data_IF_745667176133
#
_entry.id   IF_745667176133
#
_cell.length_a   1.000
_cell.length_b   1.000
_cell.length_c   1.000
_cell.angle_alpha   90.00
_cell.angle_beta   90.00
_cell.angle_gamma   90.00
#
_symmetry.space_group_name_H-M   'P 1'
#
loop_
_entity.id
_entity.type
_entity.pdbx_description
1 polymer ?
#
# COMPACT_ATOMS: atom_id res chain seq x y z
N UNK A 1 22.27 -0.66 -2.69
CA UNK A 1 21.71 -1.18 -2.28
C UNK A 1 20.39 -0.48 -1.71
N UNK A 2 20.30 0.82 -0.77
CA UNK A 2 19.40 1.56 -1.01
C UNK A 2 18.69 1.89 -1.86
N UNK A 3 19.16 2.23 -3.00
CA UNK A 3 18.75 3.04 -4.21
C UNK A 3 17.98 1.90 -4.47
N UNK A 4 18.34 0.49 -4.68
CA UNK A 4 17.00 -0.88 -5.31
C UNK A 4 15.85 -0.99 -4.46
N UNK A 5 16.16 -0.96 -2.80
CA UNK A 5 15.05 -0.73 -2.09
C UNK A 5 14.19 0.00 -2.39
N UNK A 6 14.47 1.33 -2.31
CA UNK A 6 14.13 2.78 -2.58
C UNK A 6 13.22 2.53 -3.42
N UNK A 7 13.83 2.29 -4.55
CA UNK A 7 13.15 1.57 -6.37
C UNK A 7 11.93 0.55 -6.06
N UNK A 8 12.04 0.02 -5.41
CA UNK A 8 10.66 -1.03 -5.14
C UNK A 8 9.53 -0.41 -4.30
N UNK A 9 10.30 0.63 -3.24
CA UNK A 9 9.51 1.54 -1.80
C UNK A 9 8.34 1.74 -2.71
N UNK A 10 9.58 2.95 -3.78
CA UNK A 10 8.41 4.00 -4.42
C UNK A 10 7.00 3.45 -5.37
N UNK A 11 7.86 2.47 -6.27
CA UNK A 11 7.03 1.64 -7.29
C UNK A 11 5.91 1.18 -6.43
N UNK A 12 5.95 0.25 -5.52
CA UNK A 12 4.71 -0.37 -4.60
C UNK A 12 4.11 0.52 -4.14
N UNK A 13 4.73 1.88 -3.40
CA UNK A 13 3.86 2.53 -2.59
C UNK A 13 3.00 3.79 -3.53
N UNK A 14 3.49 4.00 -5.13
CA UNK A 14 2.87 4.59 -6.23
C UNK A 14 1.69 3.56 -6.70
N UNK A 15 1.71 2.51 -6.94
CA UNK A 15 0.83 1.41 -7.39
C UNK A 15 -0.38 1.17 -6.24
N UNK A 16 0.40 1.06 -4.88
CA UNK A 16 -0.86 0.66 -3.39
C UNK A 16 -1.62 2.05 -3.59
N UNK A 17 -1.13 3.08 -3.78
CA UNK A 17 -1.68 4.22 -3.51
C UNK A 17 -3.02 4.58 -4.69
N UNK A 18 -2.36 4.31 -5.94
CA UNK A 18 -3.45 4.03 -6.89
C UNK A 18 -4.98 3.25 -7.08
N UNK A 19 -4.05 1.97 -6.47
CA UNK A 19 -5.16 0.42 -6.23
C UNK A 19 -5.90 1.67 -5.01
N UNK A 20 -5.56 1.54 -4.08
CA UNK A 20 -6.00 2.55 -2.74
C UNK A 20 -7.30 3.04 -3.47
N UNK A 21 -6.54 4.03 -4.14
CA UNK A 21 -7.53 5.40 -3.85
C UNK A 21 -8.86 4.45 -5.28
N UNK A 22 -8.36 4.01 -6.36
CA UNK A 22 -9.56 3.43 -6.74
C UNK A 22 -10.48 2.82 -6.29
N UNK A 23 -9.90 1.81 -5.81
CA UNK A 23 -10.96 0.94 -4.47
C UNK A 23 -11.66 1.69 -3.72
N UNK A 24 -11.32 2.71 -3.28
CA UNK A 24 -12.82 3.60 -2.59
C UNK A 24 -12.98 4.28 -2.57
N UNK A 25 -12.72 4.90 -4.08
CA UNK A 25 -14.05 5.56 -4.80
C UNK A 25 -15.18 4.72 -5.43
N UNK A 26 -14.54 3.30 -5.63
CA UNK A 26 -15.59 2.26 -6.03
C UNK A 26 -16.27 2.10 -4.96
N UNK A 27 -15.88 1.36 -4.01
CA UNK A 27 -16.47 1.07 -2.69
C UNK A 27 -17.66 2.50 -2.05
N UNK A 28 -17.05 3.53 -1.99
CA UNK A 28 -18.24 4.90 -1.61
C UNK A 28 -19.19 5.12 -3.01
N UNK A 29 -19.19 4.91 -4.15
CA UNK A 29 -19.95 5.22 -4.68
C UNK A 29 -20.86 3.68 -5.31
N UNK A 30 -20.90 2.80 -5.08
CA UNK A 30 -20.99 1.52 -5.23
C UNK A 30 -21.53 0.89 -3.74
N UNK A 31 -22.46 0.74 -3.74
CA UNK A 31 -23.37 -0.32 -1.93
C UNK A 31 -22.96 -1.33 -2.30
N UNK A 32 -23.05 -2.32 -3.41
CA UNK A 32 -22.44 -3.47 -3.49
C UNK A 32 -21.07 -3.94 -3.88
N UNK A 33 -20.49 -2.77 -4.03
CA UNK A 33 -18.64 -3.18 -3.92
C UNK A 33 -18.60 -3.00 -2.47
N UNK A 34 -19.33 -2.17 -1.47
CA UNK A 34 -18.93 -1.67 -0.53
C UNK A 34 -18.97 -3.21 0.34
N UNK A 35 -20.15 -3.87 -0.32
CA UNK A 35 -20.39 -5.28 0.58
C UNK A 35 -19.45 -6.08 -0.03
N UNK A 36 -18.99 -6.10 -1.22
CA UNK A 36 -18.48 -6.98 -1.92
C UNK A 36 -17.40 -7.07 -1.85
N UNK A 37 -16.18 -5.84 -2.06
CA UNK A 37 -14.89 -5.72 -2.08
C UNK A 37 -14.40 -5.58 -0.33
N UNK A 38 -15.31 -4.39 0.77
CA UNK A 38 -14.55 -4.27 1.35
C UNK A 38 -14.36 -5.87 2.54
N UNK A 39 -14.74 -6.22 2.91
CA UNK A 39 -14.32 -7.39 3.72
C UNK A 39 -13.24 -8.50 3.17
N UNK A 40 -13.01 -8.38 1.74
CA UNK A 40 -11.91 -8.61 1.24
C UNK A 40 -10.61 -7.91 1.67
N UNK A 41 -10.91 -6.63 1.00
CA UNK A 41 -9.58 -5.43 1.60
C UNK A 41 -9.10 -5.73 3.40
N UNK A 42 -10.07 -5.77 4.10
CA UNK A 42 -9.47 -6.41 5.58
C UNK A 42 -9.39 -7.38 5.51
N UNK A 43 -9.57 -8.76 5.00
CA UNK A 43 -9.41 -10.39 5.20
C UNK A 43 -7.70 -10.43 4.04
N UNK A 44 -7.49 -9.78 3.49
CA UNK A 44 -5.93 -9.75 2.73
C UNK A 44 -5.15 -9.06 4.20
N UNK A 45 -5.12 -8.29 5.67
CA UNK A 45 -4.64 -8.10 6.36
C UNK A 45 -4.43 -9.23 7.14
N UNK A 46 -4.96 -10.30 7.10
CA UNK A 46 -4.88 -11.74 7.87
C UNK A 46 -4.16 -12.70 7.33
N UNK A 47 -3.52 -12.49 6.55
CA UNK A 47 -2.58 -13.30 5.66
C UNK A 47 -1.09 -12.71 6.17
N UNK A 48 -0.63 -13.48 6.58
CA UNK A 48 1.01 -12.85 7.19
C UNK A 48 2.18 -12.81 5.44
N UNK A 49 2.29 -11.48 5.63
CA UNK A 49 3.02 -10.85 4.16
C UNK A 49 4.15 -11.65 3.93
N UNK A 50 5.15 -12.56 5.15
CA UNK A 50 6.07 -13.59 4.60
C UNK A 50 5.83 -14.59 4.43
N UNK A 51 4.23 -15.52 4.01
CA UNK A 51 4.33 -16.33 3.38
C UNK A 51 3.78 -16.36 2.52
N UNK A 52 3.20 -15.07 2.03
CA UNK A 52 2.99 -15.17 0.66
C UNK A 52 4.28 -14.13 -0.45
N UNK A 53 5.34 -13.15 0.04
CA UNK A 53 5.89 -12.85 -0.34
C UNK A 53 6.74 -13.79 -1.13
N UNK A 54 6.93 -15.49 -0.71
CA UNK A 54 8.04 -16.24 -1.51
C UNK A 54 6.72 -16.93 -2.45
N UNK A 55 5.80 -16.57 -2.10
CA UNK A 55 4.74 -17.33 -3.38
C UNK A 55 4.52 -16.41 -4.69
N UNK A 56 4.73 -15.28 -4.55
CA UNK A 56 4.55 -13.99 -5.49
C UNK A 56 5.77 -13.98 -6.26
N UNK A 57 6.88 -14.23 -5.36
CA UNK A 57 8.26 -14.03 -6.50
C UNK A 57 8.46 -15.37 -7.40
N UNK A 58 8.17 -16.56 -6.16
CA UNK A 58 7.95 -18.16 -7.43
C UNK A 58 7.40 -18.10 -8.51
N UNK A 59 5.73 -17.28 -7.90
CA UNK A 59 5.11 -17.16 -9.42
C UNK A 59 5.34 -16.37 -10.48
N UNK A 60 5.97 -15.03 -10.10
CA UNK A 60 6.36 -14.38 -11.00
C UNK A 60 7.38 -13.87 -11.71
N UNK A 61 8.23 -15.49 -11.13
CA UNK A 61 9.80 -15.49 -11.48
C UNK A 61 9.02 -16.91 -12.57
N UNK A 62 8.05 -17.68 -12.35
CA UNK A 62 7.60 -19.25 -13.71
C UNK A 62 7.20 -18.26 -14.88
N UNK A 63 6.79 -17.33 -14.51
CA UNK A 63 6.28 -16.52 -16.14
C UNK A 63 7.41 -15.34 -16.32
N UNK A 64 8.80 -15.53 -16.50
CA UNK A 64 9.59 -14.75 -16.46
C UNK A 64 9.64 -13.08 -16.16
N UNK A 65 9.05 -12.82 -15.15
CA UNK A 65 8.61 -11.42 -14.50
C UNK A 65 10.04 -11.81 -13.43
N UNK A 66 11.08 -10.88 -13.67
CA UNK A 66 12.13 -10.91 -12.63
C UNK A 66 12.28 -9.44 -11.97
N UNK A 67 13.38 -9.27 -11.05
CA UNK A 67 14.27 -8.29 -10.10
C UNK A 67 12.92 -7.12 -9.65
N UNK A 68 12.76 -5.98 -9.86
CA UNK A 68 12.18 -4.67 -9.63
C UNK A 68 10.52 -4.93 -9.21
N UNK A 69 9.35 -5.83 -10.04
CA UNK A 69 8.53 -6.11 -10.32
C UNK A 69 8.01 -6.54 -9.20
N UNK A 70 8.13 -7.98 -9.05
CA UNK A 70 8.05 -8.90 -7.64
C UNK A 70 7.89 -8.23 -6.11
N UNK A 71 9.30 -8.03 -6.00
CA UNK A 71 9.30 -6.62 -4.75
C UNK A 71 8.21 -5.66 -4.69
N UNK A 72 7.63 -4.82 -6.12
CA UNK A 72 7.07 -3.67 -6.18
C UNK A 72 4.99 -4.38 -5.35
N UNK A 73 5.14 -5.27 -5.85
CA UNK A 73 3.57 -6.33 -5.78
C UNK A 73 3.55 -6.18 -4.63
N UNK A 74 4.79 -6.76 -3.56
CA UNK A 74 4.73 -7.39 -2.17
C UNK A 74 4.52 -5.86 -1.73
N UNK A 75 5.54 -5.14 -2.09
CA UNK A 75 5.03 -3.62 -1.69
C UNK A 75 3.96 -2.80 -1.45
N UNK A 76 3.38 -2.64 -2.85
CA UNK A 76 1.75 -2.63 -3.30
C UNK A 76 1.32 -3.16 -1.94
N UNK A 77 1.20 -4.05 -1.90
CA UNK A 77 0.36 -5.03 -0.84
C UNK A 77 0.30 -4.65 0.27
N UNK A 78 1.05 -4.40 1.20
CA UNK A 78 1.43 -3.61 2.27
C UNK A 78 1.02 -2.31 2.64
N UNK A 79 1.04 -1.47 1.29
CA UNK A 79 0.72 0.06 1.00
C UNK A 79 -0.75 0.04 1.07
N UNK A 80 -1.24 -0.47 -0.15
CA UNK A 80 -3.12 -0.30 -0.36
C UNK A 80 -3.66 -0.31 0.59
N UNK A 81 -3.48 -1.12 1.90
CA UNK A 81 -4.71 -1.48 2.88
C UNK A 81 -4.60 0.33 3.66
N UNK A 82 -3.82 0.76 4.10
CA UNK A 82 -4.04 1.70 4.68
C UNK A 82 -4.55 3.06 4.05
N UNK A 83 -3.93 3.06 2.69
CA UNK A 83 -4.48 4.34 1.48
C UNK A 83 -6.27 3.53 1.42
N UNK A 84 -6.66 2.41 1.01
CA UNK A 84 -8.45 1.79 1.06
C UNK A 84 -8.96 2.76 1.91
N UNK A 85 -8.66 2.08 3.23
CA UNK A 85 -9.33 2.26 4.58
C UNK A 85 -9.38 4.03 4.82
N UNK A 86 -8.28 4.69 5.34
CA UNK A 86 -8.24 5.93 4.90
C UNK A 86 -8.96 7.25 3.86
N UNK A 87 -8.96 6.64 2.80
CA UNK A 87 -9.79 7.12 2.21
C UNK A 87 -11.35 6.85 1.79
N UNK A 88 -11.42 5.52 2.39
CA UNK A 88 -13.10 5.39 2.31
C UNK A 88 -13.61 6.39 3.44
N UNK A 89 -12.53 6.38 4.99
CA UNK A 89 -13.00 7.26 5.72
C UNK A 89 -13.42 8.73 5.54
N UNK A 90 -12.64 9.19 4.55
CA UNK A 90 -12.57 10.51 3.73
C UNK A 90 -13.22 10.70 3.54
N UNK A 91 -13.87 10.00 2.38
CA UNK A 91 -15.09 9.93 1.49
C UNK A 91 -16.30 10.24 2.41
N UNK A 92 -16.26 9.38 3.21
CA UNK A 92 -17.18 9.26 4.37
C UNK A 92 -16.96 10.22 5.31
N UNK A 93 -16.56 11.36 5.54
CA UNK A 93 -16.35 12.39 6.82
C UNK A 93 -17.49 13.24 7.08
N UNK A 94 -18.04 13.64 5.44
CA UNK A 94 -18.40 15.24 5.26
C UNK A 94 -19.80 14.59 6.11
N UNK A 95 -20.52 15.76 6.99
CA UNK A 95 -21.79 15.89 8.16
C UNK A 95 -23.19 15.35 7.06
N UNK A 96 -23.50 14.58 7.36
CA UNK A 96 -25.20 14.46 7.29
C UNK A 96 -26.03 15.77 6.67
N UNK A 97 -25.73 17.02 7.24
CA UNK A 97 -26.28 18.40 6.82
C UNK A 97 -25.28 19.15 5.76
N UNK A 98 -24.66 19.00 5.52
CA UNK A 98 -23.63 19.38 3.82
C UNK A 98 -24.61 18.62 3.11
N UNK A 99 -24.50 16.62 2.90
CA UNK A 99 -24.65 16.27 2.22
C UNK A 99 -26.48 16.66 1.95
N UNK A 100 -27.34 17.10 2.64
CA UNK A 100 -28.42 17.68 2.56
C UNK A 100 -28.48 18.70 1.98
N UNK A 101 -27.73 19.97 2.51
CA UNK A 101 -27.68 20.93 1.64
C UNK A 101 -26.89 20.87 0.12
N UNK A 102 -26.02 20.19 -0.29
CA UNK A 102 -25.67 19.73 -1.74
C UNK A 102 -27.25 19.56 -2.39
N UNK A 103 -27.89 18.24 -1.91
CA UNK A 103 -29.45 17.99 -2.03
C UNK A 103 -30.57 18.63 -2.52
N UNK A 104 -30.19 20.17 -1.65
CA UNK A 104 -31.16 20.66 -1.47
C UNK A 104 -30.96 21.89 -2.78
N UNK A 105 -30.17 21.75 -3.13
CA UNK A 105 -29.35 21.96 -4.67
C UNK A 105 -29.45 21.58 -5.86
N UNK A 106 -30.00 20.26 -5.66
CA UNK A 106 -30.38 19.29 -6.55
C UNK A 106 -29.11 18.86 -7.20
N UNK A 107 -27.88 18.74 -6.18
CA UNK A 107 -26.75 18.21 -6.90
C UNK A 107 -26.70 16.70 -7.08
N UNK A 108 -26.15 16.34 -7.85
CA UNK A 108 -26.13 14.90 -8.62
C UNK A 108 -25.12 14.13 -7.65
N UNK A 109 -25.41 12.73 -7.64
CA UNK A 109 -24.08 11.80 -7.16
C UNK A 109 -22.73 12.39 -6.89
N UNK A 110 -22.56 12.52 -8.78
CA UNK A 110 -21.19 12.48 -8.81
C UNK A 110 -20.79 14.41 -8.77
N UNK A 111 -21.53 14.73 -8.73
CA UNK A 111 -21.34 16.66 -7.98
C UNK A 111 -21.00 16.20 -6.04
N UNK A 112 -21.73 15.33 -5.59
CA UNK A 112 -21.64 15.26 -4.51
C UNK A 112 -20.33 14.46 -4.07
N UNK A 113 -19.89 13.71 -4.78
CA UNK A 113 -18.64 13.10 -5.11
C UNK A 113 -17.42 13.92 -4.79
N UNK A 114 -17.44 14.62 -6.21
CA UNK A 114 -15.89 15.63 -6.38
C UNK A 114 -15.90 17.32 -5.90
N UNK A 115 -17.09 17.70 -5.27
CA UNK A 115 -17.02 18.84 -4.93
C UNK A 115 -17.53 19.04 -3.25
N UNK A 116 -17.89 17.84 -2.58
CA UNK A 116 -17.82 17.53 -0.99
C UNK A 116 -16.53 16.44 -0.56
N UNK A 117 -17.64 15.11 -0.66
CA UNK A 117 -16.73 14.18 -0.69
C UNK A 117 -15.24 13.89 -0.61
N UNK A 118 -14.86 14.04 -2.16
CA UNK A 118 -13.52 14.29 -2.19
C UNK A 118 -12.59 15.10 -1.63
N UNK A 119 -12.65 16.37 -1.96
CA UNK A 119 -11.75 17.46 -1.14
C UNK A 119 -12.30 17.37 0.41
N UNK A 120 -13.46 16.68 1.28
CA UNK A 120 -13.15 16.33 2.58
C UNK A 120 -12.18 14.86 2.63
N UNK A 121 -12.08 14.20 1.87
CA UNK A 121 -11.15 13.32 2.24
C UNK A 121 -9.98 13.47 1.80
N UNK A 122 -9.05 14.80 1.29
CA UNK A 122 -7.87 14.62 1.48
C UNK A 122 -6.98 14.68 2.43
N UNK A 123 -7.11 14.93 3.64
CA UNK A 123 -6.15 15.33 4.70
C UNK A 123 -6.65 13.74 5.47
N UNK A 124 -7.44 12.89 5.24
CA UNK A 124 -7.34 11.43 5.46
C UNK A 124 -6.47 10.95 4.58
N UNK A 125 -6.39 11.26 3.61
CA UNK A 125 -5.54 10.79 2.61
C UNK A 125 -4.39 11.16 2.67
N UNK A 126 -3.90 12.30 3.31
CA UNK A 126 -2.63 12.32 3.69
C UNK A 126 -2.09 11.85 4.96
N UNK A 127 -2.65 11.34 5.69
CA UNK A 127 -2.50 10.82 7.03
C UNK A 127 -2.11 9.56 6.63
N UNK A 128 -2.90 8.82 5.73
CA UNK A 128 -2.81 7.08 5.18
C UNK A 128 -1.68 7.00 4.31
N UNK A 129 -0.98 8.02 3.18
CA UNK A 129 0.25 8.22 2.99
C UNK A 129 1.38 8.01 3.35
N UNK A 130 1.47 8.40 4.53
CA UNK A 130 2.49 8.37 5.58
C UNK A 130 2.61 7.11 6.07
N UNK A 131 1.16 6.49 6.28
CA UNK A 131 1.46 4.73 7.08
C UNK A 131 1.76 4.09 6.11
N UNK A 132 1.39 4.62 4.30
CA UNK A 132 1.45 3.72 3.23
C UNK A 132 3.06 3.38 2.50
N UNK A 133 3.43 4.50 2.94
CA UNK A 133 4.70 4.75 2.64
C UNK A 133 5.78 3.51 3.75
N UNK A 134 5.69 3.97 5.08
CA UNK A 134 6.32 2.87 5.89
C UNK A 134 6.14 1.33 5.56
N UNK A 135 4.92 1.30 5.47
CA UNK A 135 4.66 0.41 4.75
C UNK A 135 4.97 -0.70 3.46
N UNK A 136 5.09 0.52 2.62
CA UNK A 136 5.61 0.39 1.32
C UNK A 136 6.68 -0.41 1.38
N UNK A 137 8.20 0.32 2.31
CA UNK A 137 9.44 -0.17 3.14
C UNK A 137 9.37 -1.22 3.39
N UNK A 138 8.49 -1.36 4.45
CA UNK A 138 8.77 -3.06 5.09
C UNK A 138 8.33 -3.61 4.08
N UNK A 139 7.70 -3.56 2.88
CA UNK A 139 7.18 -5.11 1.69
C UNK A 139 8.44 -4.65 0.61
N UNK A 140 8.81 -3.94 0.87
CA UNK A 140 10.16 -3.79 -0.69
C UNK A 140 11.29 -5.02 0.41
N UNK A 141 11.53 -4.81 1.82
CA UNK A 141 12.63 -5.17 2.68
C UNK A 141 11.80 -6.66 2.75
N UNK A 142 10.67 -6.71 2.79
CA UNK A 142 10.51 -8.64 2.99
C UNK A 142 10.38 -8.93 1.63
N UNK A 143 10.15 -8.42 0.65
CA UNK A 143 10.59 -8.75 -1.18
C UNK A 143 12.03 -8.95 -1.42
N UNK A 144 12.67 -8.84 -0.30
CA UNK A 144 13.99 -9.00 -0.73
C UNK A 144 14.76 -10.33 0.05
N UNK A 145 14.11 -10.66 1.06
CA UNK A 145 14.40 -12.04 1.95
C UNK A 145 14.53 -12.92 0.97
N UNK A 146 13.50 -13.53 0.62
CA UNK A 146 13.19 -14.81 -0.33
C UNK A 146 13.82 -15.09 -1.72
N UNK A 147 13.72 -14.42 -1.99
CA UNK A 147 14.28 -13.78 -3.35
C UNK A 147 15.43 -13.91 -3.90
N UNK A 148 16.83 -14.48 -3.16
CA UNK A 148 18.59 -14.81 -2.99
C UNK A 148 18.57 -13.23 -3.82
N UNK A 149 17.69 -12.37 -3.72
CA UNK A 149 18.35 -10.93 -4.10
C UNK A 149 20.12 -10.66 -3.88
N UNK A 150 20.92 -10.57 -4.45
CA UNK A 150 22.16 -10.01 -4.60
C UNK A 150 22.44 -8.92 -3.70
N UNK A 151 20.70 -8.20 -4.33
CA UNK A 151 21.44 -6.60 -3.42
C UNK A 151 19.40 -6.16 -3.14
N UNK A 152 20.02 -5.16 -2.40
CA UNK A 152 19.04 -4.78 -1.52
C UNK A 152 19.38 -4.63 -0.10
N UNK A 153 18.63 -3.82 0.94
CA UNK A 153 18.73 -3.55 2.18
C UNK A 153 18.12 -4.80 3.03
N UNK A 154 17.54 -5.53 2.38
CA UNK A 154 16.79 -6.66 3.14
C UNK A 154 17.73 -7.91 3.08
N UNK A 155 18.79 -7.86 1.47
CA UNK A 155 19.00 -9.09 1.52
C UNK A 155 20.70 -8.82 2.08
N UNK A 156 20.94 -7.22 2.42
CA UNK A 156 22.03 -7.06 3.50
C UNK A 156 21.55 -7.06 4.78
N UNK A 157 20.61 -7.37 5.30
CA UNK A 157 20.28 -7.52 6.54
C UNK A 157 20.45 -9.65 6.82
N UNK A 158 19.78 -10.01 5.68
CA UNK A 158 19.68 -11.46 5.95
C UNK A 158 21.19 -12.10 5.52
N UNK A 159 22.02 -11.29 4.46
CA UNK A 159 23.27 -11.51 4.61
C UNK A 159 23.75 -11.92 6.65
N UNK A 160 23.80 -10.42 6.62
CA UNK A 160 24.54 -10.34 7.83
C UNK A 160 23.93 -11.14 9.30
N UNK A 161 22.54 -11.24 9.11
CA UNK A 161 22.57 -12.72 10.13
C UNK A 161 22.82 -14.12 10.03
N UNK A 162 22.79 -14.16 8.59
CA UNK A 162 23.54 -15.66 7.82
C UNK A 162 25.16 -15.66 8.74
N UNK A 163 26.03 -14.66 8.36
CA UNK A 163 27.24 -14.42 8.18
C UNK A 163 27.63 -14.00 10.34
N UNK A 164 26.80 -13.48 10.72
CA UNK A 164 26.88 -13.09 12.25
C UNK A 164 27.55 -11.65 12.61
N UNK A 165 27.17 -10.73 11.17
CA UNK A 165 27.46 -9.86 11.14
C UNK A 165 27.09 -8.06 11.52
N UNK A 166 26.78 -8.18 13.04
CA UNK A 166 25.91 -7.23 13.34
C UNK A 166 25.99 -6.08 13.13
N UNK A 167 27.34 -5.48 12.55
CA UNK A 167 27.39 -3.92 12.03
C UNK A 167 26.53 -3.99 10.77
N UNK A 168 26.94 -4.62 10.10
CA UNK A 168 25.94 -4.84 8.61
C UNK A 168 24.45 -4.57 8.66
N UNK A 169 23.94 -5.75 9.60
CA UNK A 169 22.38 -5.62 10.37
C UNK A 169 21.93 -4.20 10.31
N UNK A 170 22.83 -3.73 11.43
CA UNK A 170 22.58 -2.44 11.86
C UNK A 170 22.34 -1.24 11.17
N UNK A 171 23.52 -1.38 10.21
CA UNK A 171 23.67 -0.51 9.04
C UNK A 171 22.85 -0.24 7.97
N UNK A 172 22.23 -1.32 7.52
CA UNK A 172 21.09 -1.62 6.79
C UNK A 172 19.75 -0.68 7.36
N UNK A 173 19.32 -1.13 8.21
CA UNK A 173 18.71 -0.96 9.55
C UNK A 173 18.66 0.81 9.53
N UNK A 174 19.35 1.49 9.81
CA UNK A 174 19.44 2.99 9.69
C UNK A 174 19.53 3.01 8.67
N UNK A 175 20.03 2.87 7.12
CA UNK A 175 19.54 3.27 6.47
C UNK A 175 18.18 2.90 5.65
N UNK A 176 17.39 2.49 6.23
CA UNK A 176 16.04 2.09 6.04
C UNK A 176 14.80 3.32 6.65
N UNK A 177 15.40 4.06 8.16
CA UNK A 177 14.97 4.43 8.52
C UNK A 177 15.24 5.67 8.61
N UNK A 178 15.92 6.42 7.72
CA UNK A 178 16.42 7.73 7.42
C UNK A 178 16.62 8.09 5.52
#
# INVERSE_FOLDING_TARGET
HGWITLEATLAGFFLGTALGILLALGIVHNKAMDLSVMPWVIASQTVPILAIAPMIIVVMNSVGITGLLPKAIISMYLSFFPVVVGMVKGLRSPDQMQIDQMRTWSASSNQLLWKLRFPSSVPYLFASLKVGIAASLVGAIVGELPSGAIAGLGARMLAGTYYGQTIMIWSALFTAAF
#
